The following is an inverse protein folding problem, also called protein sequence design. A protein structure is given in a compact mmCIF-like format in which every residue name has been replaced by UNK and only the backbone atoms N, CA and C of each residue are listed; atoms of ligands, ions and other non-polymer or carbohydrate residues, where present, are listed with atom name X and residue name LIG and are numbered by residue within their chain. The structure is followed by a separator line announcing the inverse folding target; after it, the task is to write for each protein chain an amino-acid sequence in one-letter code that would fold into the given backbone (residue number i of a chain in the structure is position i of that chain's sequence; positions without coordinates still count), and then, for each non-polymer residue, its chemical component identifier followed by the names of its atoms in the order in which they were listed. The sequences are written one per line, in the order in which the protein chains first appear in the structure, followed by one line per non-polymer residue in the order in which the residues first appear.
data_IF_964418125002
#
_entry.id   IF_964418125002
#
_cell.length_a   1.000
_cell.length_b   1.000
_cell.length_c   1.000
_cell.angle_alpha   90.00
_cell.angle_beta   90.00
_cell.angle_gamma   90.00
#
_symmetry.space_group_name_H-M   'P 1'
#
loop_
_entity.id
_entity.type
_entity.pdbx_description
1 polymer ?
#
# COMPACT_ATOMS: atom_id res chain seq x y z
N UNK A 1 11.38 -22.22 17.60
CA UNK A 1 11.37 -20.95 16.32
C UNK A 1 10.94 -19.77 16.23
N UNK A 2 11.98 -18.70 16.15
CA UNK A 2 11.61 -17.52 16.51
C UNK A 2 10.39 -16.77 16.04
N UNK A 3 9.79 -16.38 16.59
CA UNK A 3 8.55 -15.35 16.15
C UNK A 3 9.09 -14.43 15.30
N UNK A 4 8.58 -14.05 14.06
CA UNK A 4 9.21 -13.23 13.11
C UNK A 4 8.69 -11.94 14.02
N UNK A 5 9.63 -10.64 14.38
CA UNK A 5 9.53 -9.75 15.02
C UNK A 5 8.50 -8.73 14.13
N UNK A 6 7.53 -7.99 14.31
CA UNK A 6 6.81 -7.32 13.31
C UNK A 6 7.70 -6.04 13.37
N UNK A 7 8.39 -5.78 11.84
CA UNK A 7 8.56 -4.54 11.80
C UNK A 7 8.22 -3.45 12.48
N UNK A 8 8.09 -2.54 13.34
CA UNK A 8 7.68 -1.60 13.56
C UNK A 8 7.77 0.04 13.03
N UNK A 9 6.61 0.28 12.12
CA UNK A 9 7.04 1.67 11.01
C UNK A 9 7.06 2.89 11.88
N UNK A 10 7.49 3.75 11.91
CA UNK A 10 7.06 4.70 12.11
C UNK A 10 6.15 5.36 11.87
N UNK A 11 5.01 5.86 12.56
CA UNK A 11 3.93 6.57 12.23
C UNK A 11 3.58 7.70 13.00
N UNK A 12 3.00 9.17 12.62
CA UNK A 12 2.53 9.96 12.54
C UNK A 12 1.07 10.21 13.61
N UNK A 13 0.81 10.85 13.62
CA UNK A 13 -0.65 11.49 14.02
C UNK A 13 -1.18 12.20 12.92
N UNK A 14 -2.62 12.26 12.88
CA UNK A 14 -2.93 12.64 11.62
C UNK A 14 -3.04 14.79 11.60
N UNK A 15 -2.77 14.91 10.59
CA UNK A 15 -2.82 16.33 10.37
C UNK A 15 -3.44 16.87 10.08
N UNK A 16 -4.76 17.78 10.10
CA UNK A 16 -5.85 18.43 10.28
C UNK A 16 -5.77 19.59 8.68
N UNK A 17 -4.96 20.00 8.48
CA UNK A 17 -4.11 21.02 7.72
C UNK A 17 -3.22 20.49 7.06
N UNK A 18 -2.75 19.48 6.75
CA UNK A 18 -1.91 18.77 5.45
C UNK A 18 -2.73 18.00 4.84
N UNK A 19 -2.46 19.00 3.35
CA UNK A 19 -3.68 18.38 1.93
C UNK A 19 -3.44 16.74 1.95
N UNK A 20 -2.71 16.03 1.84
CA UNK A 20 -2.55 14.99 1.75
C UNK A 20 -3.93 14.23 2.96
N UNK A 21 -3.70 14.41 4.53
CA UNK A 21 -4.60 14.12 5.15
C UNK A 21 -6.16 14.78 5.01
N UNK A 22 -6.06 15.50 4.88
CA UNK A 22 -7.40 16.85 4.43
C UNK A 22 -8.16 16.06 3.00
N UNK A 23 -7.08 15.29 1.86
CA UNK A 23 -8.34 14.59 0.90
C UNK A 23 -8.16 13.25 1.42
N UNK A 24 -7.54 12.44 2.28
CA UNK A 24 -8.51 11.21 2.54
C UNK A 24 -9.35 11.71 3.86
N UNK A 25 -9.42 11.92 4.51
CA UNK A 25 -10.43 12.80 5.25
C UNK A 25 -12.07 12.87 4.59
N UNK A 26 -12.13 13.86 3.83
CA UNK A 26 -12.95 13.93 2.98
C UNK A 26 -13.89 12.83 1.94
N UNK A 27 -12.88 11.51 1.96
CA UNK A 27 -13.37 9.99 1.70
C UNK A 27 -13.80 8.92 2.43
N UNK A 28 -13.56 9.54 3.85
CA UNK A 28 -14.04 8.78 4.99
C UNK A 28 -15.29 9.53 5.60
N UNK A 29 -16.27 8.61 5.84
CA UNK A 29 -17.57 9.29 6.34
C UNK A 29 -17.39 9.84 7.95
N UNK A 30 -17.69 10.89 8.08
CA UNK A 30 -17.10 11.66 9.14
C UNK A 30 -17.69 10.94 10.90
N UNK A 31 -18.64 10.08 10.96
CA UNK A 31 -19.05 9.47 12.03
C UNK A 31 -18.21 7.82 11.92
N UNK A 32 -16.76 7.81 11.13
CA UNK A 32 -16.17 6.71 11.20
C UNK A 32 -14.93 7.27 11.26
N UNK A 33 -14.10 8.45 11.37
CA UNK A 33 -13.09 9.41 11.79
C UNK A 33 -12.57 8.41 13.17
N UNK A 34 -13.16 8.07 14.03
CA UNK A 34 -12.53 7.61 15.19
C UNK A 34 -12.02 6.45 14.69
N UNK A 35 -12.66 5.62 14.20
CA UNK A 35 -12.53 4.55 13.89
C UNK A 35 -10.94 4.18 13.16
N UNK A 36 -11.43 5.21 11.92
CA UNK A 36 -10.13 5.53 10.83
C UNK A 36 -8.78 5.53 11.29
N UNK A 37 -8.86 6.70 12.53
CA UNK A 37 -7.57 7.14 13.46
C UNK A 37 -7.18 6.18 13.78
N UNK A 38 -7.63 5.41 14.71
CA UNK A 38 -6.93 4.38 15.30
C UNK A 38 -6.05 2.93 14.84
N UNK A 39 -7.07 2.48 14.03
CA UNK A 39 -6.61 1.74 12.89
C UNK A 39 -5.99 1.56 11.60
N UNK A 40 -5.82 2.84 10.72
CA UNK A 40 -5.04 3.44 9.63
C UNK A 40 -4.18 4.72 10.00
N UNK A 41 -2.62 3.99 10.31
CA UNK A 41 -1.95 5.52 10.50
C UNK A 41 -1.08 5.69 9.42
N UNK A 42 -0.97 7.12 9.22
CA UNK A 42 0.05 7.34 8.27
C UNK A 42 1.54 7.31 8.59
N UNK A 43 1.91 7.58 7.84
CA UNK A 43 3.92 6.68 8.32
C UNK A 43 4.50 8.36 8.40
N UNK A 44 5.61 8.16 8.57
CA UNK A 44 6.37 9.45 9.53
C UNK A 44 6.58 9.64 7.97
N UNK A 45 7.16 10.95 7.52
CA UNK A 45 7.42 11.45 6.36
C UNK A 45 8.88 10.74 5.90
N UNK A 46 9.67 10.71 6.80
CA UNK A 46 10.82 9.52 6.71
C UNK A 46 10.58 8.40 5.75
N UNK A 47 10.40 7.61 6.92
CA UNK A 47 9.49 6.36 6.40
C UNK A 47 8.64 6.09 5.19
N UNK A 48 7.51 6.85 5.21
CA UNK A 48 7.22 6.84 3.88
C UNK A 48 8.10 7.38 2.69
N UNK A 49 9.08 7.99 2.70
CA UNK A 49 9.87 8.27 1.90
C UNK A 49 10.92 7.03 1.22
N UNK A 50 11.49 6.28 2.09
CA UNK A 50 11.86 5.07 2.38
C UNK A 50 10.89 3.89 1.47
N UNK A 51 9.96 4.13 2.14
CA UNK A 51 8.71 3.20 1.11
C UNK A 51 8.72 3.20 -0.16
N UNK A 52 8.07 4.74 -0.58
CA UNK A 52 8.36 4.99 -1.56
C UNK A 52 9.90 4.76 -2.60
N UNK A 53 10.49 5.13 -1.94
CA UNK A 53 12.39 5.21 -3.34
C UNK A 53 12.42 3.66 -3.06
N UNK A 54 12.09 3.19 -2.34
CA UNK A 54 12.36 1.19 -2.10
C UNK A 54 10.95 0.89 -3.42
N UNK A 55 9.80 1.07 -3.56
CA UNK A 55 9.18 0.64 -3.88
C UNK A 55 8.96 0.83 -5.70
N UNK A 56 9.40 2.15 -5.89
CA UNK A 56 9.57 2.85 -7.05
C UNK A 56 11.07 3.25 -7.60
N UNK A 57 11.78 2.52 -6.91
CA UNK A 57 13.51 2.43 -7.61
C UNK A 57 13.41 1.93 -8.94
N UNK A 58 14.11 3.00 -9.63
CA UNK A 58 14.27 2.48 -11.08
C UNK A 58 12.67 2.76 -11.71
N UNK A 59 11.74 3.29 -11.71
CA UNK A 59 10.21 3.22 -12.44
C UNK A 59 10.66 4.86 -12.08
N UNK A 60 10.88 5.25 -13.59
CA UNK A 60 10.05 6.57 -14.19
C UNK A 60 8.75 6.63 -14.14
N UNK A 61 8.33 8.09 -13.96
CA UNK A 61 6.92 8.42 -13.82
C UNK A 61 5.60 7.36 -13.51
N UNK A 62 6.07 6.64 -12.40
CA UNK A 62 4.90 5.37 -11.61
C UNK A 62 3.92 5.49 -12.49
N UNK A 63 3.26 6.80 -12.17
CA UNK A 63 1.37 7.01 -12.29
C UNK A 63 1.61 7.58 -13.68
N UNK A 64 2.45 7.52 -14.84
CA UNK A 64 1.93 8.14 -16.16
C UNK A 64 1.79 6.80 -17.34
N UNK A 65 0.75 6.46 -17.28
CA UNK A 65 0.54 5.18 -18.08
C UNK A 65 1.33 5.06 -19.71
N UNK A 66 1.49 6.35 -19.76
CA UNK A 66 2.33 6.34 -21.07
C UNK A 66 3.68 6.46 -20.85
N UNK A 67 4.37 6.94 -19.62
CA UNK A 67 5.85 7.15 -19.59
C UNK A 67 6.56 6.45 -18.38
N UNK A 68 6.14 6.19 -18.43
CA UNK A 68 6.00 5.01 -17.02
C UNK A 68 7.16 4.10 -17.53
N UNK A 69 8.37 3.68 -16.41
CA UNK A 69 9.19 2.48 -17.01
C UNK A 69 9.40 1.71 -15.68
N UNK A 70 9.87 0.72 -16.05
CA UNK A 70 10.25 -0.55 -15.18
C UNK A 70 8.90 -1.23 -14.94
N UNK A 71 8.89 -1.56 -13.60
CA UNK A 71 7.65 -2.82 -13.71
C UNK A 71 6.17 -1.99 -13.67
N UNK A 72 5.92 -0.81 -13.10
CA UNK A 72 4.55 0.56 -13.33
C UNK A 72 4.15 0.10 -15.31
N UNK A 73 5.93 0.74 -15.99
CA UNK A 73 5.39 0.39 -17.22
C UNK A 73 5.13 -0.90 -17.96
N UNK A 74 5.91 -1.90 -17.38
CA UNK A 74 5.68 -3.25 -18.03
C UNK A 74 4.02 -3.50 -17.32
N UNK A 75 3.26 -3.00 -16.60
CA UNK A 75 1.74 -3.42 -15.75
C UNK A 75 0.75 -2.37 -16.79
N UNK A 76 1.85 -1.10 -17.13
CA UNK A 76 0.61 -0.14 -18.03
C UNK A 76 0.80 -1.24 -19.62
N UNK A 77 1.56 -1.31 -20.03
CA UNK A 77 1.85 -2.31 -21.46
C UNK A 77 0.73 -3.46 -21.48
N UNK A 78 0.82 -3.63 -20.47
CA UNK A 78 -0.41 -5.55 -20.19
C UNK A 78 -1.58 -5.18 -20.06
N UNK A 79 -1.49 -3.86 -19.30
CA UNK A 79 -2.61 -3.08 -20.13
C UNK A 79 -4.48 -3.59 -19.41
N UNK A 80 -5.32 -2.74 -19.74
CA UNK A 80 -6.61 -3.82 -19.45
C UNK A 80 -7.25 -5.17 -20.05
N UNK A 81 -6.57 -5.33 -20.28
CA UNK A 81 -7.01 -7.13 -20.61
C UNK A 81 -6.73 -7.85 -19.74
N UNK A 82 -6.91 -7.87 -18.51
CA UNK A 82 -7.36 -8.25 -17.22
C UNK A 82 -7.99 -7.24 -16.34
N UNK A 83 -9.52 -7.19 -17.39
CA UNK A 83 -10.51 -6.80 -16.16
C UNK A 83 -10.45 -6.94 -14.89
N UNK A 84 -10.82 -6.31 -14.31
CA UNK A 84 -10.61 -6.90 -12.72
C UNK A 84 -11.74 -8.38 -12.39
N UNK A 85 -12.37 -8.74 -13.46
CA UNK A 85 -12.62 -10.07 -13.33
C UNK A 85 -11.54 -11.61 -13.35
N UNK A 86 -10.69 -10.68 -13.34
CA UNK A 86 -9.49 -12.34 -13.29
C UNK A 86 -9.78 -13.11 -11.00
N UNK A 87 -10.97 -12.44 -10.59
CA UNK A 87 -11.80 -12.89 -9.78
C UNK A 87 -12.96 -13.63 -10.57
N UNK A 88 -13.01 -14.34 -10.92
CA UNK A 88 -14.16 -14.99 -11.07
C UNK A 88 -15.09 -14.98 -10.35
N UNK A 89 -16.61 -14.71 -11.27
CA UNK A 89 -17.53 -14.03 -10.70
C UNK A 89 -17.93 -15.12 -9.40
N UNK A 90 -17.63 -14.28 -8.45
CA UNK A 90 -17.80 -15.29 -7.04
C UNK A 90 -17.10 -15.26 -6.15
N UNK A 91 -15.33 -15.29 -6.62
CA UNK A 91 -14.46 -15.21 -5.71
C UNK A 91 -14.14 -14.18 -5.01
N UNK A 92 -14.51 -13.91 -3.56
CA UNK A 92 -14.14 -13.04 -2.67
C UNK A 92 -12.78 -12.24 -3.09
N UNK A 93 -12.25 -11.04 -2.97
CA UNK A 93 -11.15 -9.89 -3.36
C UNK A 93 -10.31 -10.67 -2.26
N UNK A 94 -10.70 -10.82 -1.08
CA UNK A 94 -9.98 -11.48 -0.10
C UNK A 94 -9.13 -12.82 -0.77
N UNK A 95 -9.98 -13.80 -1.05
CA UNK A 95 -9.53 -14.85 -1.59
C UNK A 95 -8.04 -15.00 -2.72
N UNK A 96 -8.43 -14.05 -3.68
CA UNK A 96 -7.71 -14.10 -4.61
C UNK A 96 -6.56 -13.00 -4.57
N UNK A 97 -6.14 -12.14 -3.25
CA UNK A 97 -5.59 -11.35 -3.14
C UNK A 97 -4.67 -12.23 -2.44
N UNK A 98 -4.97 -13.24 -1.20
CA UNK A 98 -4.35 -13.65 -0.60
C UNK A 98 -3.52 -14.73 -1.40
N UNK A 99 -4.34 -15.90 -2.32
CA UNK A 99 -4.02 -16.59 -3.20
C UNK A 99 -2.61 -16.06 -4.22
N UNK A 100 -3.00 -14.82 -4.20
CA UNK A 100 -1.57 -14.30 -5.54
C UNK A 100 -0.23 -13.70 -4.36
N UNK A 101 -0.78 -13.04 -3.46
CA UNK A 101 0.15 -12.03 -2.42
C UNK A 101 1.04 -12.92 -1.32
N UNK A 102 0.19 -14.35 -0.73
CA UNK A 102 0.46 -14.78 0.15
C UNK A 102 0.92 -14.40 1.50
N UNK A 103 0.84 -13.25 1.72
CA UNK A 103 1.41 -12.38 3.02
C UNK A 103 0.13 -11.87 3.68
N UNK A 104 -0.68 -11.41 2.11
CA UNK A 104 -1.79 -10.70 2.81
C UNK A 104 -2.77 -10.38 4.36
N UNK A 105 -2.81 -11.84 4.42
CA UNK A 105 -3.31 -12.07 5.69
C UNK A 105 -2.39 -11.83 6.90
N UNK A 106 -1.46 -12.04 6.86
CA UNK A 106 -0.44 -12.30 7.85
C UNK A 106 0.37 -10.55 8.18
N UNK A 107 0.37 -10.03 6.99
CA UNK A 107 1.31 -8.51 7.39
C UNK A 107 0.57 -7.43 7.28
N UNK A 108 1.05 -6.83 7.83
CA UNK A 108 0.74 -4.92 7.90
C UNK A 108 0.65 -4.59 6.08
N UNK A 109 -0.29 -3.94 5.63
CA UNK A 109 -0.23 -3.45 4.35
C UNK A 109 -0.08 -2.03 4.56
N UNK A 110 0.65 -1.89 3.10
CA UNK A 110 1.21 -0.07 3.15
C UNK A 110 0.36 0.11 1.62
N UNK A 111 -0.49 1.54 1.89
CA UNK A 111 -1.21 2.12 1.08
C UNK A 111 -0.68 3.45 0.95
N UNK A 112 0.20 3.08 -0.82
CA UNK A 112 0.86 3.98 -1.11
C UNK A 112 0.28 4.63 -2.21
N UNK A 113 0.11 6.26 -2.33
CA UNK A 113 -0.32 7.09 -2.92
C UNK A 113 0.00 8.17 -3.62
N UNK A 114 1.45 8.58 -3.19
CA UNK A 114 2.51 9.44 -3.38
C UNK A 114 3.45 9.35 -2.15
N UNK A 115 4.80 10.19 -2.70
CA UNK A 115 5.54 10.08 -2.08
C UNK A 115 5.43 10.36 -0.61
N UNK A 116 4.92 10.58 0.05
CA UNK A 116 4.28 11.23 1.31
C UNK A 116 3.32 10.85 1.92
N UNK A 117 2.09 10.49 0.75
CA UNK A 117 1.30 9.78 1.47
C UNK A 117 0.95 8.30 1.22
N UNK A 118 1.39 7.88 2.67
CA UNK A 118 1.71 6.20 3.03
C UNK A 118 1.15 6.08 3.91
N UNK A 119 0.11 5.03 4.01
CA UNK A 119 -0.75 4.86 5.28
C UNK A 119 -0.39 3.10 5.79
N UNK A 120 -0.31 2.65 6.55
CA UNK A 120 -0.27 1.45 7.52
C UNK A 120 -1.93 1.28 7.85
N UNK A 121 -1.82 -0.47 8.13
CA UNK A 121 -3.13 -0.73 8.64
C UNK A 121 -2.70 -2.42 8.45
N UNK A 122 -3.63 -3.23 9.61
CA UNK A 122 -3.89 -4.61 9.28
C UNK A 122 -4.62 -4.92 8.12
N UNK A 123 -4.32 -5.87 7.39
CA UNK A 123 -4.95 -6.53 6.56
C UNK A 123 -6.74 -6.54 7.09
N UNK A 124 -7.01 -7.03 7.64
CA UNK A 124 -8.48 -6.98 7.73
C UNK A 124 -9.10 -5.90 8.18
N UNK A 125 -8.21 -4.69 8.55
CA UNK A 125 -9.31 -3.46 8.43
C UNK A 125 -8.93 -3.08 7.15
N UNK A 126 -7.69 -3.07 6.57
CA UNK A 126 -7.61 -2.23 5.15
C UNK A 126 -9.18 -3.24 4.08
N UNK A 127 -9.06 -4.12 4.05
CA UNK A 127 -10.13 -5.31 3.31
C UNK A 127 -11.50 -4.54 3.93
N UNK A 128 -11.90 -4.84 5.11
CA UNK A 128 -13.22 -3.87 5.42
C UNK A 128 -13.15 -2.48 5.20
N UNK A 129 -12.66 -1.70 5.04
CA UNK A 129 -12.67 -0.61 4.32
C UNK A 129 -12.76 -0.52 3.06
N UNK A 130 -11.96 -1.41 2.10
CA UNK A 130 -12.16 -1.26 0.51
C UNK A 130 -13.47 -2.20 0.39
N UNK A 131 -14.19 -3.14 1.17
CA UNK A 131 -15.57 -3.34 0.99
C UNK A 131 -16.66 -2.32 0.88
N UNK A 132 -16.60 -1.59 2.06
CA UNK A 132 -17.40 -0.62 2.29
C UNK A 132 -17.52 0.88 1.25
N UNK A 133 -16.24 0.53 0.37
CA UNK A 133 -15.88 1.89 -0.66
C UNK A 133 -15.29 3.16 0.63
N UNK A 134 -15.22 3.08 1.59
CA UNK A 134 -14.81 3.90 2.80
C UNK A 134 -12.75 4.84 2.10
N UNK A 135 -12.18 3.94 1.59
CA UNK A 135 -11.11 4.37 1.03
C UNK A 135 -11.07 4.67 -0.51
N UNK A 136 -10.70 5.55 -0.83
CA UNK A 136 -10.45 5.59 -2.69
C UNK A 136 -8.97 5.33 -2.96
N UNK A 137 -9.20 4.34 -4.27
CA UNK A 137 -8.07 3.70 -4.56
C UNK A 137 -7.87 4.04 -6.22
N UNK A 138 -8.14 4.96 -6.25
CA UNK A 138 -8.08 5.70 -7.94
C UNK A 138 -6.76 5.71 -8.43
N UNK A 139 -5.62 5.53 -7.50
CA UNK A 139 -4.54 5.17 -7.57
C UNK A 139 -3.51 4.62 -6.39
N UNK A 140 -3.21 3.34 -6.16
CA UNK A 140 -2.89 2.97 -4.94
C UNK A 140 -2.03 1.43 -5.48
N UNK A 141 -0.56 1.68 -4.38
CA UNK A 141 -0.03 0.40 -4.54
C UNK A 141 -0.39 -0.12 -3.17
N UNK A 142 -0.76 -1.55 -3.27
CA UNK A 142 -1.05 -2.61 -2.10
C UNK A 142 0.79 -3.23 -1.88
N UNK A 143 1.46 -3.50 -1.03
CA UNK A 143 2.36 -3.84 -0.64
C UNK A 143 3.03 -4.72 1.00
N UNK A 144 3.77 -5.70 1.39
CA UNK A 144 4.53 -6.28 2.11
C UNK A 144 5.76 -5.73 2.31
N UNK A 145 6.79 -5.51 3.39
CA UNK A 145 7.63 -5.48 3.63
C UNK A 145 8.69 -6.80 3.07
N UNK A 146 8.07 -7.96 3.17
CA UNK A 146 8.56 -9.39 3.21
C UNK A 146 8.43 -9.86 1.54
N UNK A 147 7.82 -9.11 0.97
CA UNK A 147 7.36 -9.62 -0.46
C UNK A 147 7.60 -8.63 -1.78
N UNK A 148 8.11 -9.26 -2.81
CA UNK A 148 8.44 -8.17 -3.93
C UNK A 148 7.47 -8.24 -4.71
N UNK A 149 6.01 -8.98 -4.64
CA UNK A 149 4.74 -9.00 -4.95
C UNK A 149 3.90 -7.63 -4.44
N UNK A 150 3.23 -6.99 -5.15
CA UNK A 150 2.62 -6.02 -5.38
C UNK A 150 0.79 -5.90 -5.81
N UNK A 151 0.39 -5.33 -5.37
CA UNK A 151 -0.85 -5.58 -6.15
C UNK A 151 -1.58 -3.78 -5.96
N UNK A 152 -1.54 -3.26 -7.31
CA UNK A 152 -2.09 -2.35 -8.12
C UNK A 152 -3.27 -1.45 -8.13
N UNK A 153 -4.18 -0.82 -7.40
CA UNK A 153 -5.08 -0.20 -8.23
C UNK A 153 -4.96 1.31 -8.89
N UNK A 154 -6.03 1.50 -10.05
CA UNK A 154 -5.64 2.45 -10.71
C UNK A 154 -7.44 2.64 -11.58
N UNK A 155 -7.37 3.96 -11.36
CA UNK A 155 -8.40 4.48 -12.13
C UNK A 155 -9.82 4.11 -11.88
N UNK A 156 -9.94 3.30 -10.81
CA UNK A 156 -11.08 2.81 -10.21
C UNK A 156 -11.01 1.12 -10.75
N UNK A 157 -10.13 0.65 -11.59
CA UNK A 157 -9.73 -0.87 -12.17
C UNK A 157 -8.89 -1.35 -11.15
N UNK A 158 -8.69 -2.81 -11.22
CA UNK A 158 -7.60 -3.57 -10.58
C UNK A 158 -8.13 -4.81 -9.27
N UNK A 159 -7.42 -5.46 -8.59
CA UNK A 159 -6.18 -5.18 -8.61
C UNK A 159 -5.13 -5.83 -9.83
N UNK A 160 -4.37 -5.11 -10.24
CA UNK A 160 -2.96 -5.48 -10.79
C UNK A 160 -1.98 -5.85 -10.34
N UNK A 161 -1.40 -7.19 -10.75
CA UNK A 161 -0.54 -8.04 -9.66
C UNK A 161 0.58 -7.78 -10.95
N UNK A 162 1.63 -7.31 -9.91
CA UNK A 162 3.37 -7.08 -9.84
C UNK A 162 4.69 -7.91 -9.01
N UNK A 163 5.75 -7.62 -9.56
CA UNK A 163 6.80 -7.99 -9.18
C UNK A 163 7.81 -6.50 -9.20
N UNK A 164 8.23 -5.88 -7.98
CA UNK A 164 8.94 -5.05 -8.11
C UNK A 164 10.59 -5.08 -7.47
N UNK A 165 10.63 -6.80 -7.89
CA UNK A 165 12.26 -7.25 -7.32
C UNK A 165 12.45 -7.26 -6.24
N UNK A 166 13.73 -8.34 -5.74
CA UNK A 166 13.94 -8.35 -5.11
C UNK A 166 14.81 -7.48 -3.59
N UNK A 167 14.07 -6.13 -3.69
CA UNK A 167 14.12 -4.83 -3.48
C UNK A 167 13.77 -4.60 -2.09
N UNK A 168 14.07 -4.61 -0.71
CA UNK A 168 13.55 -4.48 0.51
C UNK A 168 12.96 -3.11 0.37
N UNK A 169 11.54 -3.35 1.21
CA UNK A 169 10.87 -2.28 1.35
C UNK A 169 11.36 -1.51 3.24
N UNK A 170 12.33 -2.63 4.12
CA UNK A 170 12.85 -2.17 4.79
C UNK A 170 14.50 -1.65 4.99
N UNK A 171 14.90 -0.76 5.34
CA UNK A 171 16.00 -0.50 6.08
C UNK A 171 15.85 -0.39 7.45
N UNK A 172 16.73 -1.34 8.42
CA UNK A 172 16.84 -1.77 9.96
C UNK A 172 16.60 -0.19 10.65
N UNK A 173 15.33 0.03 11.50
CA UNK A 173 15.58 0.62 12.22
C UNK A 173 16.88 0.75 13.11
N UNK A 174 17.70 1.78 12.75
CA UNK A 174 19.05 2.25 13.50
C UNK A 174 18.98 1.39 14.77
N UNK A 175 19.51 0.35 14.98
CA UNK A 175 19.59 0.18 16.44
C UNK A 175 20.28 0.89 18.00
N UNK A 176 19.48 1.44 19.21
CA UNK A 176 20.17 2.05 19.94
C UNK A 176 21.48 1.85 19.72
N UNK A 177 21.93 3.43 19.69
CA UNK A 177 23.95 2.96 19.42
C UNK A 177 24.38 2.54 20.97
N UNK A 178 25.08 1.54 21.36
CA UNK A 178 25.90 1.22 21.90
C UNK A 178 26.41 1.87 22.30
N UNK A 179 26.43 2.93 23.71
CA UNK A 179 26.66 3.94 24.33
C UNK A 179 28.34 3.70 24.39
N UNK A 180 28.86 4.96 23.96
CA UNK A 180 30.44 5.43 23.67
C UNK A 180 30.67 6.93 24.86
#
# INVERSE_FOLDING_TARGET
MAEPQATEYPTREWLTDRFADVQFTHRVPAVKWAYFTQLIRPLAGEAAGILWSALFAGVGRPFHPRLARGWMGELFKRGPRSRGSDFKHGELLDAGLCSRLGWASSAPVFLVFQPTQVYVAPWSVWLDCFRRSWVPFDTSVLCSDSSSKVAVFWEGFGPYFADRGARSLAEPSAAPDPAT
#
